data_IF_928164905003
#
_entry.id   IF_928164905003
#
_cell.length_a   1.000
_cell.length_b   1.000
_cell.length_c   1.000
_cell.angle_alpha   90.00
_cell.angle_beta   90.00
_cell.angle_gamma   90.00
#
_symmetry.space_group_name_H-M   'P 1'
#
loop_
_entity.id
_entity.type
_entity.pdbx_description
1 polymer ?
#
# COMPACT_ATOMS: atom_id res chain seq x y z
N UNK A 1 -12.96 -11.54 2.66
CA UNK A 1 -11.94 -12.01 3.84
C UNK A 1 -10.73 -10.93 2.86
N UNK A 2 -10.20 -10.00 4.03
CA UNK A 2 -9.32 -9.32 3.69
C UNK A 2 -7.75 -9.61 4.23
N UNK A 3 -6.75 -9.47 3.77
CA UNK A 3 -5.29 -9.54 4.57
C UNK A 3 -4.42 -8.47 4.60
N UNK A 4 -3.93 -7.77 5.81
CA UNK A 4 -2.83 -6.09 5.88
C UNK A 4 -1.25 -7.20 5.52
N UNK A 5 -0.64 -6.54 5.13
CA UNK A 5 0.61 -6.92 4.15
C UNK A 5 1.44 -5.51 4.39
N UNK A 6 2.95 -6.30 4.72
CA UNK A 6 3.97 -4.90 4.85
C UNK A 6 4.73 -5.43 3.39
N UNK A 7 4.71 -4.65 2.25
CA UNK A 7 5.42 -4.68 1.24
C UNK A 7 6.05 -3.97 1.22
N UNK A 8 7.71 -4.11 0.44
CA UNK A 8 9.19 -3.63 0.28
C UNK A 8 9.30 -3.89 -0.98
N UNK A 9 9.16 -2.91 -2.26
CA UNK A 9 9.30 -3.17 -3.15
C UNK A 9 10.70 -3.12 -3.50
N UNK A 10 11.70 -3.87 -4.51
CA UNK A 10 12.96 -3.99 -4.54
C UNK A 10 13.15 -2.82 -6.18
N UNK A 11 12.25 -2.23 -6.70
CA UNK A 11 12.09 -1.45 -7.92
C UNK A 11 10.89 -0.40 -7.88
N UNK A 12 10.92 0.24 -8.42
CA UNK A 12 9.94 1.62 -8.35
C UNK A 12 9.28 1.57 -9.52
N UNK A 13 8.83 0.61 -10.17
CA UNK A 13 7.86 0.65 -11.30
C UNK A 13 6.75 1.32 -11.24
N UNK A 14 5.83 1.85 -12.29
CA UNK A 14 5.05 2.50 -12.31
C UNK A 14 4.03 1.34 -11.88
N UNK A 15 2.61 1.43 -10.91
CA UNK A 15 1.86 0.37 -10.18
C UNK A 15 2.73 -0.73 -9.61
N UNK A 16 3.93 -1.59 -9.42
CA UNK A 16 4.10 -2.56 -9.10
C UNK A 16 3.41 -3.28 -8.64
N UNK A 17 3.12 -2.85 -7.23
CA UNK A 17 2.71 -3.57 -6.07
C UNK A 17 1.17 -3.90 -7.00
N UNK A 18 0.38 -3.07 -7.31
CA UNK A 18 -1.10 -3.07 -7.65
C UNK A 18 -1.22 -4.17 -9.19
N UNK A 19 -0.03 -4.08 -9.74
CA UNK A 19 -0.28 -5.15 -10.49
C UNK A 19 0.52 -6.46 -10.22
N UNK A 20 1.46 -6.26 -9.23
CA UNK A 20 1.41 -8.07 -9.13
C UNK A 20 0.81 -8.25 -8.14
N UNK A 21 0.00 -7.66 -7.44
CA UNK A 21 -1.05 -8.08 -6.34
C UNK A 21 -2.33 -9.29 -7.15
N UNK A 22 -2.68 -8.07 -8.41
CA UNK A 22 -3.53 -8.52 -9.14
C UNK A 22 -3.27 -9.93 -9.89
N UNK A 23 -1.82 -10.00 -10.07
CA UNK A 23 -1.24 -10.95 -10.77
C UNK A 23 -1.70 -11.91 -10.21
N UNK A 24 -1.36 -11.82 -8.87
CA UNK A 24 -1.74 -13.41 -8.18
C UNK A 24 -3.04 -13.47 -7.30
N UNK A 25 -3.95 -13.01 -8.08
CA UNK A 25 -4.92 -13.14 -7.88
C UNK A 25 -5.38 -12.17 -6.33
N UNK A 26 -4.94 -11.49 -5.65
CA UNK A 26 -5.06 -10.78 -4.54
C UNK A 26 -4.80 -9.10 -4.54
N UNK A 27 -5.76 -8.84 -5.23
CA UNK A 27 -5.64 -7.43 -6.02
C UNK A 27 -5.50 -6.50 -4.65
N UNK A 28 -5.25 -5.43 -4.51
CA UNK A 28 -5.54 -4.17 -3.50
C UNK A 28 -6.77 -3.57 -3.47
N UNK A 29 -7.32 -3.10 -2.46
CA UNK A 29 -8.71 -3.06 -2.21
C UNK A 29 -8.91 -1.49 -2.41
N UNK A 30 -10.16 -1.31 -2.92
CA UNK A 30 -9.82 -0.31 -3.94
C UNK A 30 -9.50 0.55 -4.94
N UNK A 31 -9.08 -0.45 -5.79
CA UNK A 31 -7.98 -0.05 -6.90
C UNK A 31 -9.46 -0.43 -8.08
N UNK A 32 -9.56 1.39 -8.44
CA UNK A 32 -10.25 1.11 -9.67
C UNK A 32 -9.84 1.04 -10.94
N UNK A 33 -8.71 0.65 -10.94
CA UNK A 33 -7.68 0.21 -12.36
C UNK A 33 -7.56 -1.25 -12.57
N UNK A 34 -7.43 -2.15 -11.44
CA UNK A 34 -6.81 -3.40 -11.77
C UNK A 34 -7.82 -3.80 -10.78
N UNK A 35 -8.92 -3.72 -10.02
CA UNK A 35 -9.96 -4.50 -9.63
C UNK A 35 -11.20 -3.74 -9.38
N UNK A 36 -11.75 -2.64 -10.66
CA UNK A 36 -12.89 -2.13 -11.29
C UNK A 36 -14.17 -2.94 -10.54
N UNK A 37 -14.26 -3.95 -10.65
CA UNK A 37 -15.63 -4.54 -10.56
C UNK A 37 -15.88 -4.72 -9.02
N UNK A 38 -14.69 -4.85 -7.89
CA UNK A 38 -15.07 -5.05 -6.39
C UNK A 38 -15.45 -3.51 -5.61
N UNK A 39 -16.22 -3.54 -5.51
CA UNK A 39 -16.94 -2.15 -4.56
C UNK A 39 -15.77 -2.42 -2.96
N UNK A 40 -15.40 -0.73 -2.55
CA UNK A 40 -15.00 -0.52 -1.57
C UNK A 40 -15.61 -0.87 -0.18
N UNK A 41 -14.84 -1.36 0.70
CA UNK A 41 -15.69 -2.05 1.90
C UNK A 41 -15.84 -0.74 2.48
N UNK A 42 -17.11 -0.75 3.18
CA UNK A 42 -17.35 0.75 4.54
C UNK A 42 -16.53 0.89 4.80
N UNK A 43 -16.10 2.36 5.21
CA UNK A 43 -14.94 3.10 5.58
C UNK A 43 -13.28 3.21 4.95
N UNK A 44 -13.28 2.61 4.17
CA UNK A 44 -12.44 3.23 2.88
C UNK A 44 -12.86 3.53 1.80
N UNK A 45 -12.04 4.71 1.25
CA UNK A 45 -12.39 5.71 0.24
C UNK A 45 -11.51 5.86 -0.62
N UNK A 46 -10.58 5.16 -0.62
CA UNK A 46 -8.76 5.40 -1.56
C UNK A 46 -8.39 3.67 -1.71
N UNK A 47 -7.74 3.89 -2.79
CA UNK A 47 -6.83 2.64 -2.85
C UNK A 47 -6.30 2.43 -1.05
N UNK A 48 -6.44 1.46 -0.97
CA UNK A 48 -5.57 0.06 0.23
C UNK A 48 -4.34 0.14 0.27
N UNK A 49 -3.68 1.58 -0.17
CA UNK A 49 -2.03 1.26 -0.55
C UNK A 49 -1.84 2.51 0.55
N UNK A 50 -0.73 2.69 1.29
CA UNK A 50 -0.06 3.72 2.14
C UNK A 50 1.83 3.19 2.21
N UNK A 51 2.57 4.17 1.78
CA UNK A 51 3.85 4.19 2.32
C UNK A 51 4.01 4.40 3.47
N UNK A 52 4.43 3.25 4.46
CA UNK A 52 4.19 3.68 6.05
C UNK A 52 5.83 3.51 6.02
N UNK A 53 6.85 4.01 5.48
CA UNK A 53 7.89 4.30 5.78
C UNK A 53 8.99 4.10 4.40
N UNK A 54 10.32 5.27 4.47
CA UNK A 54 10.98 5.39 3.59
C UNK A 54 12.30 5.29 4.53
N UNK A 55 13.64 4.43 3.84
CA UNK A 55 15.12 4.30 4.79
C UNK A 55 16.11 4.81 3.14
N UNK A 56 16.60 5.77 4.15
CA UNK A 56 17.79 5.84 2.86
C UNK A 56 18.76 6.58 3.24
N UNK A 57 20.16 6.26 2.51
CA UNK A 57 21.35 7.62 2.80
C UNK A 57 21.25 8.51 2.43
N UNK A 58 21.75 10.23 3.23
CA UNK A 58 21.31 11.01 2.76
C UNK A 58 22.89 11.45 2.36
N UNK A 59 22.71 12.83 1.85
CA UNK A 59 24.02 12.67 0.92
C UNK A 59 25.16 13.34 1.76
N UNK A 60 25.56 13.56 3.28
CA UNK A 60 26.37 13.29 4.11
C UNK A 60 26.82 11.52 5.27
N UNK A 61 26.50 10.40 4.45
CA UNK A 61 26.18 9.12 4.74
C UNK A 61 25.37 8.57 5.73
N UNK A 62 24.69 9.13 6.40
CA UNK A 62 23.58 9.43 7.64
C UNK A 62 22.50 8.97 6.52
N UNK A 63 21.85 7.65 7.76
CA UNK A 63 20.79 6.77 7.33
C UNK A 63 19.42 7.76 8.03
N UNK A 64 18.57 8.06 7.47
CA UNK A 64 17.44 8.88 7.34
C UNK A 64 16.78 7.13 7.55
N UNK A 65 15.58 7.51 8.46
CA UNK A 65 14.22 7.10 8.71
C UNK A 65 13.04 7.81 8.74
N UNK A 66 12.36 7.91 7.65
CA UNK A 66 10.79 8.54 8.30
C UNK A 66 9.79 7.68 8.24
N UNK A 67 9.11 7.41 9.11
CA UNK A 67 7.85 7.00 9.05
C UNK A 67 6.72 7.87 8.71
N UNK A 68 5.29 7.25 8.13
CA UNK A 68 4.31 8.09 8.51
C UNK A 68 2.86 6.86 8.95
N UNK A 69 2.53 7.67 9.92
CA UNK A 69 1.55 6.87 10.77
C UNK A 69 0.48 5.82 9.89
N UNK A 70 -0.28 5.44 10.41
CA UNK A 70 -0.85 4.85 9.24
C UNK A 70 -2.50 5.74 9.27
N UNK A 71 -3.68 5.58 8.29
CA UNK A 71 -4.15 6.77 8.05
C UNK A 71 -5.51 6.05 8.71
N UNK A 72 -6.35 6.44 9.86
CA UNK A 72 -7.21 5.80 10.24
C UNK A 72 -8.28 5.55 9.59
N UNK A 73 -8.57 6.07 8.77
CA UNK A 73 -9.52 4.49 7.95
C UNK A 73 -8.83 3.05 7.98
N UNK A 74 -7.43 3.00 8.11
CA UNK A 74 -6.85 1.39 7.08
C UNK A 74 -7.37 1.02 8.72
N UNK A 75 -7.16 1.78 10.17
CA UNK A 75 -7.14 1.27 11.41
C UNK A 75 -8.32 0.62 11.69
N UNK A 76 -9.57 1.42 10.91
CA UNK A 76 -11.02 0.67 11.27
C UNK A 76 -11.01 -0.41 10.21
N UNK A 77 -10.52 -0.84 9.79
CA UNK A 77 -10.75 -2.00 9.04
C UNK A 77 -9.33 -3.41 9.33
N UNK A 78 -8.27 -2.81 9.55
CA UNK A 78 -7.25 -3.82 9.95
C UNK A 78 -7.45 -4.54 11.22
N UNK A 79 -8.46 -4.57 11.97
CA UNK A 79 -9.46 -5.13 13.28
C UNK A 79 -9.50 -6.53 12.57
#
# INVERSE_FOLDING_TARGET
>A
KFSYLEIKPKTGRTHQIRVHMKYLNHPVVCDSLYNPDQPCPKGLKRLALHAKSIEFTNLQEKIIKVESPLPKEFEMVVK
#
